data_IF_427465673080
#
_entry.id   IF_427465673080
#
_cell.length_a   1.000
_cell.length_b   1.000
_cell.length_c   1.000
_cell.angle_alpha   90.00
_cell.angle_beta   90.00
_cell.angle_gamma   90.00
#
_symmetry.space_group_name_H-M   'P 1'
#
loop_
_entity.id
_entity.type
_entity.pdbx_description
1 polymer ?
#
# COMPACT_ATOMS: atom_id res chain seq x y z
N UNK A 1 -0.28 5.58 -18.69
CA UNK A 1 -0.86 6.84 -17.82
C UNK A 1 -1.23 5.92 -16.71
N UNK A 2 -0.67 6.38 -15.56
CA UNK A 2 -1.19 4.85 -14.24
C UNK A 2 -2.63 6.47 -14.24
N UNK A 3 -3.50 5.32 -13.56
CA UNK A 3 -4.67 5.65 -12.89
C UNK A 3 -4.87 4.93 -11.46
N UNK A 4 -4.82 5.90 -10.80
CA UNK A 4 -4.60 5.61 -8.79
C UNK A 4 -6.44 6.30 -9.00
N UNK A 5 -7.03 5.39 -8.09
CA UNK A 5 -8.73 5.99 -7.68
C UNK A 5 -8.22 5.69 -5.83
N UNK A 6 -8.78 6.92 -5.13
CA UNK A 6 -7.88 6.97 -3.47
C UNK A 6 -9.42 7.14 -3.18
N UNK A 7 -9.26 6.78 -1.67
CA UNK A 7 -9.89 7.09 -0.52
C UNK A 7 -11.38 5.75 -0.37
N UNK A 8 -10.84 4.63 -1.13
CA UNK A 8 -11.72 3.35 -1.23
C UNK A 8 -12.30 2.98 0.22
N UNK A 9 -13.07 2.77 0.82
CA UNK A 9 -13.10 2.11 2.30
C UNK A 9 -13.93 0.76 2.19
N UNK A 10 -14.96 0.67 1.38
CA UNK A 10 -16.29 -0.41 1.15
C UNK A 10 -15.33 -1.26 0.42
N UNK A 11 -16.01 -2.47 0.65
CA UNK A 11 -15.30 -4.05 0.22
C UNK A 11 -16.49 -4.26 -1.49
N UNK A 12 -17.24 -3.64 -1.37
CA UNK A 12 -18.15 -3.50 -2.86
C UNK A 12 -17.79 -2.95 -3.48
N UNK A 13 -17.34 -1.39 -3.46
CA UNK A 13 -16.49 -0.22 -4.10
C UNK A 13 -15.39 -0.69 -4.58
N UNK A 14 -14.34 -1.38 -3.61
CA UNK A 14 -13.39 -1.80 -3.80
C UNK A 14 -13.20 -3.02 -5.17
N UNK A 15 -14.03 -3.64 -4.99
CA UNK A 15 -14.28 -4.69 -5.86
C UNK A 15 -14.97 -4.64 -7.52
N UNK A 16 -15.68 -3.00 -7.31
CA UNK A 16 -16.44 -2.39 -8.73
C UNK A 16 -15.21 -1.65 -9.20
N UNK A 17 -14.33 -0.91 -8.47
CA UNK A 17 -13.24 -0.07 -9.02
C UNK A 17 -11.92 -1.08 -9.58
N UNK A 18 -11.57 -2.20 -8.94
CA UNK A 18 -10.57 -3.47 -9.47
C UNK A 18 -11.02 -3.94 -10.66
N UNK A 19 -12.58 -4.23 -11.01
CA UNK A 19 -13.34 -4.87 -12.23
C UNK A 19 -13.07 -3.14 -13.30
N UNK A 20 -13.23 -2.18 -12.77
CA UNK A 20 -12.70 -1.47 -14.01
C UNK A 20 -11.33 -1.51 -14.60
N UNK A 21 -10.43 -2.06 -13.99
CA UNK A 21 -9.04 -2.24 -14.27
C UNK A 21 -8.17 -1.25 -14.61
N UNK A 22 -8.55 -0.58 -13.45
CA UNK A 22 -7.38 0.99 -12.75
C UNK A 22 -5.96 0.26 -12.27
N UNK A 23 -4.66 0.58 -12.61
CA UNK A 23 -3.40 0.70 -12.02
C UNK A 23 -3.56 0.40 -10.17
N UNK A 24 -4.12 1.31 -9.57
CA UNK A 24 -3.65 1.46 -8.28
C UNK A 24 -5.46 1.56 -7.79
N UNK A 25 -5.62 1.15 -6.02
CA UNK A 25 -6.05 1.52 -5.42
C UNK A 25 -5.92 2.21 -4.01
N UNK A 26 -6.58 3.18 -4.06
CA UNK A 26 -5.61 3.64 -2.35
C UNK A 26 -7.08 3.38 -0.86
N UNK A 27 -6.52 3.45 -0.22
CA UNK A 27 -6.86 2.97 1.07
C UNK A 27 -6.28 4.21 2.34
N UNK A 28 -6.67 5.48 2.58
CA UNK A 28 -6.53 6.20 3.16
C UNK A 28 -6.38 6.03 5.40
N UNK A 29 -5.36 5.48 5.55
CA UNK A 29 -4.95 5.48 7.02
C UNK A 29 -4.66 6.67 7.72
N UNK A 30 -5.18 7.89 7.27
CA UNK A 30 -4.95 9.33 8.56
C UNK A 30 -6.24 9.54 8.91
N UNK A 31 -6.32 9.62 10.14
CA UNK A 31 -7.48 9.69 11.22
C UNK A 31 -8.70 11.04 10.90
N UNK A 32 -7.87 12.03 10.34
CA UNK A 32 -8.12 13.12 9.95
C UNK A 32 -9.20 13.03 8.71
N UNK A 33 -8.82 12.32 8.21
CA UNK A 33 -9.80 11.95 6.70
C UNK A 33 -11.01 12.08 7.01
N UNK A 34 -11.99 12.48 6.16
CA UNK A 34 -13.41 11.70 6.41
C UNK A 34 -13.61 10.34 5.56
N UNK A 35 -12.02 10.05 4.74
CA UNK A 35 -12.35 8.35 4.11
C UNK A 35 -11.11 8.09 4.80
N UNK A 36 -11.28 7.90 5.81
CA UNK A 36 -10.31 7.23 6.81
C UNK A 36 -10.95 5.74 6.42
N UNK A 37 -9.77 4.48 6.84
CA UNK A 37 -9.93 3.44 6.53
C UNK A 37 -9.76 2.84 8.27
N UNK A 38 -10.56 2.97 8.66
CA UNK A 38 -10.59 2.10 9.96
C UNK A 38 -10.36 0.25 10.05
N UNK A 39 -11.31 -0.70 9.18
CA UNK A 39 -11.02 -1.73 9.03
C UNK A 39 -11.78 -1.80 7.62
N UNK A 40 -11.32 -3.00 6.91
CA UNK A 40 -11.84 -3.47 5.39
C UNK A 40 -12.24 -4.63 5.92
N UNK A 41 -13.08 -5.33 5.39
CA UNK A 41 -13.57 -6.73 5.49
C UNK A 41 -12.86 -8.02 4.37
N UNK A 42 -12.20 -8.65 4.65
CA UNK A 42 -11.56 -9.34 3.85
C UNK A 42 -12.85 -10.19 3.41
N UNK A 43 -14.07 -10.52 3.45
CA UNK A 43 -15.26 -11.39 2.78
C UNK A 43 -15.54 -11.55 1.88
N UNK A 44 -14.68 -10.37 1.41
CA UNK A 44 -15.59 -9.88 -0.24
C UNK A 44 -14.14 -10.31 -0.95
N UNK A 45 -13.23 -11.00 -0.51
CA UNK A 45 -12.24 -11.06 -1.23
C UNK A 45 -11.14 -10.24 -2.30
N UNK A 46 -11.23 -8.83 -1.49
CA UNK A 46 -10.63 -7.91 -2.14
C UNK A 46 -9.15 -7.52 -1.20
N UNK A 47 -9.44 -8.05 0.39
CA UNK A 47 -8.17 -8.13 0.72
C UNK A 47 -7.71 -9.45 1.33
N UNK A 48 -6.45 -9.44 1.90
CA UNK A 48 -5.73 -10.72 2.57
C UNK A 48 -6.86 -10.93 3.71
N UNK A 49 -6.86 -12.43 3.87
CA UNK A 49 -7.58 -12.57 4.88
C UNK A 49 -6.47 -13.50 5.69
N UNK A 50 -6.65 -13.12 6.82
CA UNK A 50 -5.48 -13.55 8.13
C UNK A 50 -5.92 -13.83 8.81
N UNK A 51 -7.40 -14.07 9.16
CA UNK A 51 -8.17 -14.85 9.79
C UNK A 51 -7.32 -15.78 10.64
N UNK A 52 -7.35 -16.25 11.74
CA UNK A 52 -6.90 -17.67 12.50
C UNK A 52 -7.32 -18.85 11.94
N UNK A 53 -8.79 -18.85 11.44
CA UNK A 53 -9.09 -19.97 10.92
C UNK A 53 -8.59 -20.48 9.34
N UNK A 54 -8.24 -19.46 8.46
CA UNK A 54 -7.49 -19.38 7.06
C UNK A 54 -6.26 -19.78 7.52
N UNK A 55 -4.96 -19.29 8.39
CA UNK A 55 -4.11 -19.82 8.89
C UNK A 55 -3.85 -20.98 9.46
N UNK A 56 -4.89 -21.65 10.09
CA UNK A 56 -5.13 -22.66 10.13
C UNK A 56 -5.43 -23.83 9.25
N UNK A 57 -6.29 -23.38 8.19
CA UNK A 57 -6.39 -23.75 7.30
C UNK A 57 -4.84 -24.27 6.39
N UNK A 58 -3.92 -22.89 6.18
CA UNK A 58 -2.78 -23.11 5.26
C UNK A 58 -1.90 -23.94 6.25
N UNK A 59 -1.96 -23.78 7.33
CA UNK A 59 -0.91 -24.93 8.17
C UNK A 59 -1.30 -26.39 8.00
N UNK A 60 -2.58 -26.78 8.08
CA UNK A 60 -2.92 -28.48 7.79
C UNK A 60 -2.82 -28.67 5.97
N UNK A 61 -2.88 -27.66 5.04
CA UNK A 61 -2.51 -28.28 3.90
C UNK A 61 -0.82 -28.66 3.92
N UNK A 62 -1.02 -30.38 3.48
CA UNK A 62 0.59 -30.60 3.55
C UNK A 62 0.72 -30.25 1.93
N UNK A 63 2.29 -29.73 1.97
CA UNK A 63 2.81 -29.34 0.44
C UNK A 63 2.23 -30.73 -0.63
N UNK A 64 1.15 -30.70 -1.16
CA UNK A 64 0.56 -31.18 -2.42
C UNK A 64 1.92 -30.61 -3.98
N UNK A 65 2.85 -30.72 -4.24
CA UNK A 65 3.67 -30.34 -4.96
C UNK A 65 3.64 -29.31 -5.43
N UNK A 66 4.44 -28.42 -5.71
CA UNK A 66 4.76 -27.22 -6.48
C UNK A 66 4.17 -26.77 -7.65
N UNK A 67 2.70 -26.70 -8.01
CA UNK A 67 2.18 -26.06 -8.96
C UNK A 67 2.87 -24.86 -9.36
N UNK A 68 3.63 -25.37 -10.09
CA UNK A 68 4.34 -23.47 -10.48
C UNK A 68 3.56 -22.64 -10.77
N UNK A 69 3.21 -21.40 -10.39
CA UNK A 69 2.52 -20.64 -10.68
C UNK A 69 3.12 -20.06 -12.12
N UNK A 70 2.06 -20.78 -13.06
CA UNK A 70 2.84 -19.88 -14.12
C UNK A 70 3.30 -18.22 -14.27
N UNK A 71 4.44 -18.44 -14.75
CA UNK A 71 5.26 -17.37 -14.68
C UNK A 71 4.37 -16.21 -15.40
N UNK A 72 3.80 -16.25 -15.87
CA UNK A 72 2.88 -15.30 -16.88
C UNK A 72 1.21 -14.89 -16.07
N UNK A 73 1.20 -15.67 -14.98
CA UNK A 73 0.42 -14.88 -13.99
C UNK A 73 0.37 -13.55 -13.96
N UNK A 74 -0.06 -12.90 -14.90
CA UNK A 74 -0.38 -11.08 -14.94
C UNK A 74 -1.29 -11.11 -13.28
N UNK A 75 -0.51 -10.27 -12.75
CA UNK A 75 -1.44 -9.59 -11.49
C UNK A 75 -2.83 -8.75 -11.93
N UNK A 76 -3.95 -9.97 -11.50
CA UNK A 76 -4.88 -9.52 -11.94
C UNK A 76 -5.82 -8.35 -10.82
N UNK A 77 -4.79 -8.08 -10.13
CA UNK A 77 -5.63 -7.07 -9.05
C UNK A 77 -4.57 -5.55 -8.67
N UNK A 78 -5.48 -4.15 -8.87
CA UNK A 78 -5.03 -3.24 -9.10
C UNK A 78 -4.05 -2.82 -8.24
N UNK A 79 -2.45 -2.43 -7.94
CA UNK A 79 -1.81 -2.20 -6.77
C UNK A 79 -2.44 -1.55 -5.68
N UNK A 80 -2.08 -2.09 -4.35
CA UNK A 80 -2.46 -1.52 -3.25
C UNK A 80 -1.45 -0.12 -2.55
N UNK A 81 -2.13 0.59 -2.38
CA UNK A 81 -1.68 1.73 -1.76
C UNK A 81 -2.39 2.61 -0.44
N UNK A 82 -1.42 2.20 0.51
CA UNK A 82 -2.00 3.03 1.40
C UNK A 82 -1.64 4.55 2.02
N UNK A 83 -2.20 5.26 2.17
CA UNK A 83 -1.86 7.08 2.36
C UNK A 83 -2.04 6.98 3.87
N UNK A 84 -0.59 7.87 4.11
CA UNK A 84 -0.31 7.79 5.74
C UNK A 84 -0.18 9.46 5.64
N UNK A 85 -0.23 10.25 6.90
CA UNK A 85 0.09 11.31 7.30
C UNK A 85 0.90 11.38 8.62
N UNK A 86 2.13 12.11 8.78
CA UNK A 86 3.25 11.75 10.25
C UNK A 86 2.59 10.42 10.63
N UNK A 87 2.45 9.31 10.28
CA UNK A 87 1.98 8.08 11.16
C UNK A 87 3.26 7.25 12.03
N UNK A 88 3.40 6.86 12.68
CA UNK A 88 4.25 6.24 13.69
C UNK A 88 4.63 5.44 11.99
N UNK A 89 6.08 4.49 12.21
CA UNK A 89 6.31 3.61 11.60
C UNK A 89 5.93 2.45 12.09
N UNK A 90 5.55 1.94 12.78
CA UNK A 90 5.00 0.77 13.73
C UNK A 90 3.63 0.54 13.43
N UNK A 91 3.02 1.68 12.91
CA UNK A 91 1.30 1.54 12.35
C UNK A 91 1.31 1.39 10.80
N UNK A 92 2.26 2.14 10.11
CA UNK A 92 2.18 2.07 8.83
C UNK A 92 2.86 0.45 8.56
N UNK A 93 4.03 -0.01 9.34
CA UNK A 93 3.93 -1.59 9.02
C UNK A 93 3.06 -2.46 9.04
N UNK A 94 2.21 -2.45 10.46
CA UNK A 94 1.06 -2.74 11.05
C UNK A 94 0.03 -2.83 9.42
N UNK A 95 -0.34 -1.91 9.00
CA UNK A 95 -1.18 -1.70 7.17
C UNK A 95 -0.43 -1.87 6.71
N UNK A 96 1.23 -2.42 6.17
CA UNK A 96 1.40 -3.00 5.21
C UNK A 96 1.21 -4.51 5.33
N UNK A 97 1.60 -4.87 6.10
CA UNK A 97 1.17 -6.60 6.11
C UNK A 97 -0.27 -6.75 6.40
N UNK A 98 -1.07 -5.66 7.50
CA UNK A 98 -2.36 -6.38 7.15
C UNK A 98 -3.30 -6.38 5.72
N UNK A 99 -2.82 -5.12 5.12
CA UNK A 99 -3.70 -4.95 3.46
C UNK A 99 -3.08 -5.35 2.28
N UNK A 100 -1.69 -5.90 2.86
CA UNK A 100 -0.89 -6.59 1.61
C UNK A 100 -0.38 -5.43 0.67
N UNK A 101 -0.36 -3.81 0.91
CA UNK A 101 0.03 -3.01 0.45
C UNK A 101 1.44 -3.19 -0.53
N UNK A 102 0.94 -2.92 -2.00
CA UNK A 102 2.61 -2.65 -2.33
C UNK A 102 2.90 -1.22 -2.36
N UNK A 103 2.29 -0.20 -2.42
CA UNK A 103 2.97 1.20 -2.13
C UNK A 103 2.45 1.91 -0.78
N UNK A 104 3.32 2.10 -0.09
CA UNK A 104 2.92 3.42 0.95
C UNK A 104 2.98 5.02 0.68
N UNK A 105 1.88 5.75 0.32
CA UNK A 105 2.30 6.80 0.16
C UNK A 105 2.19 7.70 1.11
N UNK A 106 3.21 8.61 1.48
CA UNK A 106 3.41 9.74 2.90
C UNK A 106 2.93 10.89 2.75
N UNK A 107 1.66 11.81 2.81
CA UNK A 107 1.53 13.00 2.73
C UNK A 107 1.34 13.85 4.00
N UNK A 108 2.28 13.66 4.67
CA UNK A 108 2.79 14.77 5.47
C UNK A 108 4.12 14.95 5.42
N UNK A 109 5.16 15.26 6.63
CA UNK A 109 6.60 15.88 6.78
C UNK A 109 7.44 14.86 7.01
N UNK A 110 7.31 13.88 6.99
CA UNK A 110 8.18 12.65 6.43
C UNK A 110 8.74 12.30 6.12
N UNK A 111 10.43 12.51 7.22
CA UNK A 111 11.67 12.85 7.15
C UNK A 111 12.72 11.51 6.31
N UNK A 112 13.46 11.80 5.23
CA UNK A 112 14.03 10.65 4.47
C UNK A 112 14.54 9.84 5.30
N UNK A 113 15.38 9.82 6.70
CA UNK A 113 15.48 9.07 7.73
C UNK A 113 14.31 7.81 7.90
N UNK A 114 13.30 8.65 8.23
CA UNK A 114 12.42 7.97 8.52
C UNK A 114 11.95 6.80 7.03
N UNK A 115 11.80 7.15 6.07
CA UNK A 115 11.60 5.90 4.79
C UNK A 115 12.35 5.35 4.06
N UNK A 116 13.44 5.69 4.61
CA UNK A 116 14.65 4.91 4.71
C UNK A 116 14.70 3.85 5.47
N UNK A 117 14.59 4.32 6.59
CA UNK A 117 14.29 3.22 8.30
C UNK A 117 13.00 2.21 8.11
N UNK A 118 11.79 2.81 7.61
CA UNK A 118 10.42 2.08 7.16
C UNK A 118 11.14 0.64 5.44
N UNK A 119 11.57 1.14 4.80
CA UNK A 119 11.85 0.13 3.83
C UNK A 119 13.21 -0.61 4.31
N UNK A 120 13.92 -0.51 5.10
CA UNK A 120 14.58 -1.64 5.64
C UNK A 120 13.70 -2.45 6.22
N UNK A 121 13.07 -1.93 7.73
CA UNK A 121 12.71 -2.72 8.30
C UNK A 121 11.24 -3.32 7.90
N UNK A 122 10.73 -3.74 6.74
CA UNK A 122 9.73 -4.24 6.06
C UNK A 122 10.49 -5.16 4.72
N UNK A 123 12.02 -4.83 4.12
CA UNK A 123 12.72 -5.57 3.41
C UNK A 123 13.42 -7.03 3.51
N UNK A 124 13.14 -7.40 4.76
CA UNK A 124 13.32 -9.06 5.65
C UNK A 124 11.83 -9.64 5.77
N UNK A 125 11.31 -9.77 4.47
CA UNK A 125 10.10 -10.77 4.84
C UNK A 125 8.59 -10.75 4.92
N UNK A 126 8.33 -8.89 5.16
CA UNK A 126 6.66 -8.13 5.29
C UNK A 126 6.72 -7.54 3.98
N UNK A 127 7.52 -6.97 3.21
CA UNK A 127 7.29 -6.50 1.82
C UNK A 127 8.43 -6.28 1.01
N UNK A 128 9.40 -6.84 0.61
CA UNK A 128 10.31 -6.84 -0.33
C UNK A 128 10.46 -5.81 -1.19
N UNK A 129 8.98 -5.70 -1.70
CA UNK A 129 9.10 -5.09 -2.88
C UNK A 129 7.96 -3.65 -2.54
N UNK A 130 8.04 -3.29 -1.54
CA UNK A 130 7.20 -2.07 -1.17
C UNK A 130 7.83 -1.20 -2.00
N UNK A 131 7.08 -0.24 -2.18
CA UNK A 131 7.56 0.99 -2.86
C UNK A 131 7.07 2.14 -1.89
N UNK A 132 7.69 3.48 -2.04
CA UNK A 132 7.44 4.46 -1.73
C UNK A 132 6.92 5.68 -2.14
N UNK A 133 5.91 6.17 -2.25
CA UNK A 133 5.31 7.70 -2.99
C UNK A 133 5.36 8.47 -2.03
N UNK A 134 6.07 9.86 -1.94
CA UNK A 134 5.96 10.61 -1.26
C UNK A 134 5.12 11.82 -2.13
N UNK A 135 4.17 12.28 -1.58
CA UNK A 135 3.42 13.51 -1.87
C UNK A 135 4.24 14.73 -1.13
N UNK A 136 4.18 15.80 -2.16
CA UNK A 136 4.55 17.23 -1.75
C UNK A 136 3.32 18.44 -2.40
N UNK A 137 3.27 18.95 -1.68
CA UNK A 137 2.34 20.26 -1.96
C UNK A 137 3.20 21.42 -2.26
N UNK A 138 2.66 21.72 -3.50
CA UNK A 138 3.19 22.67 -4.31
C UNK A 138 2.46 23.92 -4.58
N UNK A 139 2.90 25.43 -4.02
CA UNK A 139 2.53 26.22 -3.91
C UNK A 139 2.94 27.31 -4.69
N UNK A 140 4.10 27.11 -4.96
CA UNK A 140 5.23 27.98 -5.60
C UNK A 140 6.66 27.34 -6.31
N UNK A 141 7.44 27.70 -7.01
CA UNK A 141 8.25 26.92 -8.20
C UNK A 141 9.33 27.16 -7.44
N UNK A 142 9.39 27.56 -5.74
CA UNK A 142 10.91 27.14 -4.47
C UNK A 142 10.17 25.57 -4.11
N UNK A 143 9.44 25.23 -4.01
CA UNK A 143 8.57 23.94 -3.35
C UNK A 143 9.11 22.89 -4.28
N UNK A 144 9.48 22.98 -5.27
CA UNK A 144 10.66 22.06 -5.97
C UNK A 144 11.95 21.81 -5.65
N UNK A 145 12.49 22.59 -5.12
CA UNK A 145 13.57 22.09 -4.30
C UNK A 145 13.58 21.13 -3.52
N UNK A 146 12.30 20.83 -2.38
CA UNK A 146 12.08 20.29 -1.79
C UNK A 146 12.17 18.60 -2.39
N UNK A 147 12.14 18.80 -4.02
CA UNK A 147 11.85 17.45 -4.52
C UNK A 147 13.19 16.17 -4.10
N UNK A 148 14.50 17.10 -4.30
CA UNK A 148 15.65 17.10 -4.33
C UNK A 148 16.26 15.78 -3.20
N UNK A 149 15.57 16.28 -2.27
CA UNK A 149 16.07 15.58 -0.80
C UNK A 149 15.33 14.16 -1.02
N UNK A 150 14.04 13.55 -1.81
CA UNK A 150 13.79 12.39 -1.66
C UNK A 150 14.44 11.68 -3.03
N UNK A 151 15.13 12.36 -3.68
CA UNK A 151 16.05 11.43 -5.00
C UNK A 151 16.70 10.17 -4.73
N UNK A 152 16.26 8.83 -5.35
CA UNK A 152 17.03 7.73 -4.56
C UNK A 152 16.13 7.00 -3.40
N UNK A 153 15.49 7.99 -2.40
CA UNK A 153 14.45 7.06 -1.52
C UNK A 153 13.34 7.02 -1.73
N UNK A 154 12.59 7.96 -3.10
CA UNK A 154 11.09 7.79 -3.01
C UNK A 154 10.82 6.69 -4.37
N UNK A 155 10.17 6.16 -4.48
CA UNK A 155 10.37 5.56 -5.79
C UNK A 155 9.51 6.44 -6.72
N UNK A 156 8.59 6.99 -6.06
CA UNK A 156 7.63 8.19 -6.96
C UNK A 156 7.10 9.43 -5.75
N UNK A 157 7.17 10.41 -6.79
CA UNK A 157 6.20 11.82 -6.77
C UNK A 157 5.06 11.59 -6.81
N UNK A 158 4.84 12.06 -5.95
CA UNK A 158 2.96 13.15 -6.31
C UNK A 158 2.67 14.67 -5.74
N UNK A 159 2.13 15.44 -6.54
CA UNK A 159 2.54 16.93 -6.62
C UNK A 159 0.81 16.92 -6.10
N UNK A 160 0.74 17.56 -4.88
CA UNK A 160 -0.89 18.24 -4.45
C UNK A 160 -0.88 19.43 -4.76
#
# INVERSE_FOLDING_TARGET
>A
MLIKVCGLRDAENIKAVDDLGVDMTGFIFAPQSKRYVEMISSCAGTMPDYSEARLKALKNQKPTNEQEKPADAQETHPKRVGVFVDDMPQNIITRIYNYALDYVQLHGEESVVMIKNLKESVADGIAPNLKIIKAISISSAADFETCAQYEGVADMLLFD
#
